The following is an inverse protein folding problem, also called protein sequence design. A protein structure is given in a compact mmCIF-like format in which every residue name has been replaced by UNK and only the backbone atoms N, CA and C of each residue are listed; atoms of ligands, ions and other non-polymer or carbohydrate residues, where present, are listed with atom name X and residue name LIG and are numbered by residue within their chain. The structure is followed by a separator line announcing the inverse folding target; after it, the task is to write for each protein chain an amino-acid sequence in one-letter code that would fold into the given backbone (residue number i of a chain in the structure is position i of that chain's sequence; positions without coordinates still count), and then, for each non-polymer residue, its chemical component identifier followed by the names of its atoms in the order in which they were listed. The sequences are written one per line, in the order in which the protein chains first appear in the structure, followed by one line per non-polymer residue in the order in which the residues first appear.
data_IF_593696131443
#
_entry.id   IF_593696131443
#
_cell.length_a   1.000
_cell.length_b   1.000
_cell.length_c   1.000
_cell.angle_alpha   90.00
_cell.angle_beta   90.00
_cell.angle_gamma   90.00
#
_symmetry.space_group_name_H-M   'P 1'
#
loop_
_entity.id
_entity.type
_entity.pdbx_description
1 polymer ?
#
# COMPACT_ATOMS: atom_id res chain seq x y z
N UNK A 1 -11.88 22.03 -16.96
CA UNK A 1 -11.32 22.06 -16.02
C UNK A 1 -10.72 20.05 -16.46
N UNK A 2 -9.23 19.90 -16.54
CA UNK A 2 -8.95 18.37 -17.03
C UNK A 2 -8.69 17.81 -15.42
N UNK A 3 -8.97 17.02 -15.56
CA UNK A 3 -8.84 15.77 -14.58
C UNK A 3 -8.11 14.94 -15.18
N UNK A 4 -7.27 15.08 -15.38
CA UNK A 4 -5.85 14.58 -15.84
C UNK A 4 -4.90 14.05 -14.58
N UNK A 5 -5.01 12.77 -14.02
CA UNK A 5 -4.12 12.30 -13.33
C UNK A 5 -4.71 10.96 -12.66
N UNK A 6 -4.54 9.92 -12.40
CA UNK A 6 -5.10 8.88 -11.76
C UNK A 6 -4.56 9.06 -10.43
N UNK A 7 -4.82 10.21 -9.37
CA UNK A 7 -4.64 10.41 -7.91
C UNK A 7 -5.70 10.31 -7.07
N UNK A 8 -5.22 9.35 -6.12
CA UNK A 8 -6.55 9.54 -5.07
C UNK A 8 -5.61 10.04 -3.68
N UNK A 9 -6.54 10.09 -2.97
CA UNK A 9 -6.25 11.08 -1.52
C UNK A 9 -6.40 10.08 -0.48
N UNK A 10 -5.45 10.10 0.17
CA UNK A 10 -5.65 9.03 1.20
C UNK A 10 -5.11 9.79 2.55
N UNK A 11 -6.04 10.21 3.67
CA UNK A 11 -5.28 10.58 4.19
C UNK A 11 -5.02 12.34 4.23
N UNK A 12 -4.74 12.73 3.17
CA UNK A 12 -3.87 14.12 2.87
C UNK A 12 -2.73 13.68 1.79
N UNK A 13 -2.76 12.33 1.68
CA UNK A 13 -1.65 12.15 0.78
C UNK A 13 -1.80 11.74 -0.60
N UNK A 14 -1.17 12.35 -1.44
CA UNK A 14 -1.40 12.01 -2.80
C UNK A 14 -0.90 10.28 -3.09
N UNK A 15 -1.96 9.53 -3.85
CA UNK A 15 -1.79 8.04 -4.10
C UNK A 15 -1.87 8.40 -5.63
N UNK A 16 -0.90 7.44 -6.10
CA UNK A 16 -0.52 7.26 -7.76
C UNK A 16 0.97 6.95 -8.08
N UNK A 17 1.24 6.34 -9.05
CA UNK A 17 2.32 5.96 -9.90
C UNK A 17 3.39 6.96 -9.55
N UNK A 18 4.53 6.41 -8.86
CA UNK A 18 6.04 6.95 -8.74
C UNK A 18 5.77 8.28 -7.25
N UNK A 19 4.70 7.99 -6.90
CA UNK A 19 4.77 8.77 -5.76
C UNK A 19 5.60 8.51 -4.47
N UNK A 20 5.57 9.90 -3.77
CA UNK A 20 7.01 9.69 -2.45
C UNK A 20 5.80 9.41 -1.03
N UNK A 21 6.04 8.57 -0.81
CA UNK A 21 5.02 7.66 0.33
C UNK A 21 6.56 7.98 1.14
N UNK A 22 7.71 7.53 1.46
CA UNK A 22 8.55 7.74 2.64
C UNK A 22 7.56 8.29 3.70
N UNK A 23 8.00 6.96 4.99
CA UNK A 23 8.15 6.97 6.56
C UNK A 23 6.14 7.64 6.35
N UNK A 24 5.54 7.65 5.06
CA UNK A 24 4.11 8.27 5.27
C UNK A 24 3.36 7.27 6.51
N UNK A 25 2.35 7.92 6.86
CA UNK A 25 1.62 7.06 8.16
C UNK A 25 0.21 6.72 7.83
N UNK A 26 0.09 5.57 7.09
CA UNK A 26 -1.18 4.77 5.74
C UNK A 26 -1.98 3.93 7.18
N UNK A 27 -1.71 4.16 7.96
CA UNK A 27 -2.20 3.11 9.12
C UNK A 27 -4.00 3.51 8.89
N UNK A 28 -4.78 1.99 8.37
CA UNK A 28 -6.53 2.03 8.59
C UNK A 28 -6.77 2.56 7.23
N UNK A 29 -5.22 2.48 6.77
CA UNK A 29 -5.98 3.45 5.46
C UNK A 29 -6.34 2.30 3.64
N UNK A 30 -7.39 3.13 3.58
CA UNK A 30 -8.19 2.50 2.78
C UNK A 30 -7.67 2.61 0.68
N UNK A 31 -6.92 1.66 0.62
CA UNK A 31 -5.80 1.68 -0.75
C UNK A 31 -6.38 0.88 -1.56
N UNK A 32 -7.79 0.42 -1.64
CA UNK A 32 -8.17 -0.75 -2.49
C UNK A 32 -8.19 -0.29 -3.91
N UNK A 33 -7.62 -0.83 -5.06
CA UNK A 33 -7.88 -0.92 -6.21
C UNK A 33 -6.53 0.97 -6.64
N UNK A 34 -5.44 1.17 -5.75
CA UNK A 34 -4.88 2.31 -6.07
C UNK A 34 -3.34 1.96 -6.88
N UNK A 35 -3.29 2.81 -7.70
CA UNK A 35 -2.33 2.67 -8.40
C UNK A 35 -1.20 3.30 -7.85
N UNK A 36 -0.13 2.24 -7.14
CA UNK A 36 1.33 2.79 -6.54
C UNK A 36 2.37 2.42 -6.88
N UNK A 37 1.94 1.92 -8.35
CA UNK A 37 3.48 1.43 -9.24
C UNK A 37 4.28 2.13 -9.14
N UNK A 38 5.93 1.98 -9.09
CA UNK A 38 6.59 2.42 -9.01
C UNK A 38 6.69 3.51 -7.74
N UNK A 39 5.93 3.74 -6.61
CA UNK A 39 5.91 4.11 -5.25
C UNK A 39 7.11 4.66 -4.98
N UNK A 40 7.78 5.09 -4.05
CA UNK A 40 8.36 5.09 -2.73
C UNK A 40 7.61 4.90 -1.63
N UNK A 41 7.59 3.69 -0.60
CA UNK A 41 6.83 2.91 0.33
C UNK A 41 8.01 3.05 1.65
N UNK A 42 9.13 3.31 1.34
CA UNK A 42 10.35 3.11 1.92
C UNK A 42 9.61 3.21 3.32
N UNK A 43 10.06 2.43 4.91
CA UNK A 43 10.06 2.87 5.98
C UNK A 43 8.40 3.13 6.45
N UNK A 44 7.01 3.34 5.44
CA UNK A 44 5.96 3.71 5.12
C UNK A 44 5.20 2.72 6.90
N UNK A 45 3.91 3.10 7.38
CA UNK A 45 3.27 2.60 8.39
C UNK A 45 1.75 2.22 7.64
N UNK A 46 1.79 1.02 7.32
CA UNK A 46 0.56 0.41 6.74
C UNK A 46 0.00 -0.92 7.81
N UNK A 47 -0.28 -0.17 8.43
CA UNK A 47 -0.64 -1.37 9.99
C UNK A 47 -2.62 -1.42 9.53
N UNK A 48 -3.14 -1.98 9.76
CA UNK A 48 -4.48 -2.38 9.47
C UNK A 48 -5.26 -1.83 8.12
N UNK A 49 -4.08 -1.58 6.99
CA UNK A 49 -4.32 -1.09 6.07
C UNK A 49 -5.17 -1.86 4.84
N UNK A 50 -5.92 -1.52 4.02
CA UNK A 50 -6.30 -2.23 2.99
C UNK A 50 -5.33 -2.15 1.54
N UNK A 51 -4.87 -3.11 0.97
CA UNK A 51 -4.46 -3.19 0.02
C UNK A 51 -4.43 -4.20 -1.25
N UNK A 52 -6.34 -4.34 -0.84
CA UNK A 52 -7.17 -5.14 -1.99
C UNK A 52 -6.87 -4.69 -3.42
N UNK A 53 -6.62 -5.49 -4.38
CA UNK A 53 -6.28 -5.31 -5.42
C UNK A 53 -5.67 -3.69 -6.14
N UNK A 54 -4.43 -3.52 -4.81
CA UNK A 54 -3.44 -2.24 -5.20
C UNK A 54 -2.24 -2.82 -6.23
N UNK A 55 -2.20 -1.76 -7.22
CA UNK A 55 -0.90 -1.74 -7.80
C UNK A 55 0.15 -1.69 -7.67
N UNK A 56 1.39 -2.83 -7.00
CA UNK A 56 2.73 -2.25 -5.90
C UNK A 56 3.41 -2.52 -6.91
N UNK A 57 3.77 -2.79 -8.26
CA UNK A 57 4.79 -2.99 -9.62
C UNK A 57 5.78 -2.11 -9.31
N UNK A 58 6.86 -2.78 -9.24
CA UNK A 58 8.37 -1.79 -8.66
C UNK A 58 8.18 -0.72 -7.81
N UNK A 59 6.90 -0.74 -6.87
CA UNK A 59 7.28 0.06 -5.77
C UNK A 59 8.32 0.03 -4.80
N UNK A 60 8.73 0.47 -3.67
CA UNK A 60 10.34 0.14 -2.98
C UNK A 60 9.26 0.05 -1.39
N UNK A 61 8.90 -1.13 -0.91
CA UNK A 61 8.15 -1.76 -0.06
C UNK A 61 9.51 -2.14 1.40
N UNK A 62 11.04 -2.06 1.23
CA UNK A 62 11.62 -1.59 1.97
C UNK A 62 11.23 -1.05 3.56
N UNK A 63 11.36 -1.42 4.86
CA UNK A 63 11.12 -1.11 5.98
C UNK A 63 9.90 -0.71 5.91
N UNK A 64 8.99 -1.22 5.54
CA UNK A 64 7.59 -0.90 5.54
C UNK A 64 7.31 -1.62 7.18
N UNK A 65 6.12 -0.91 7.61
CA UNK A 65 5.74 -1.47 9.12
C UNK A 65 4.40 -2.12 8.83
N UNK A 66 4.00 -2.77 9.23
CA UNK A 66 2.77 -3.85 8.94
C UNK A 66 2.16 -4.58 10.29
N UNK A 67 1.08 -5.20 10.37
CA UNK A 67 0.65 -6.01 11.52
C UNK A 67 -0.10 -7.07 10.79
N UNK A 68 -0.32 -8.10 11.32
CA UNK A 68 -1.59 -9.13 11.13
C UNK A 68 -3.08 -8.48 10.63
N UNK A 69 -3.09 -7.47 10.96
CA UNK A 69 -4.61 -6.47 10.76
C UNK A 69 -4.36 -5.74 9.21
N UNK A 70 -3.58 -5.93 8.83
CA UNK A 70 -3.16 -5.26 7.29
C UNK A 70 -3.71 -6.42 6.17
N UNK A 71 -3.80 -5.89 5.21
CA UNK A 71 -4.90 -6.59 4.16
C UNK A 71 -3.80 -6.62 2.76
N UNK A 72 -3.17 -7.14 2.67
CA UNK A 72 -2.21 -7.59 1.19
C UNK A 72 -2.81 -8.16 0.14
N UNK A 73 -2.79 -7.72 -0.71
CA UNK A 73 -3.25 -8.20 -2.06
C UNK A 73 -2.86 -9.53 -2.50
N UNK A 74 -3.71 -10.38 -3.54
CA UNK A 74 -3.63 -11.55 -3.75
C UNK A 74 -2.68 -11.92 -4.63
N UNK A 75 -1.63 -13.37 -3.89
CA UNK A 75 -0.25 -12.92 -4.76
C UNK A 75 0.90 -12.24 -4.01
N UNK A 76 0.43 -11.49 -3.18
CA UNK A 76 1.50 -10.24 -2.93
C UNK A 76 2.83 -11.68 -1.79
N UNK A 77 4.29 -11.48 -2.30
CA UNK A 77 4.83 -12.12 -1.33
C UNK A 77 5.29 -10.69 -0.61
N UNK A 78 5.60 -10.96 0.91
CA UNK A 78 5.95 -9.76 1.75
C UNK A 78 7.55 -10.28 1.92
N UNK A 79 8.24 -8.90 1.64
CA UNK A 79 9.68 -8.98 2.33
C UNK A 79 10.02 -9.15 3.56
N UNK A 80 11.17 -10.04 3.20
CA UNK A 80 11.81 -11.04 4.48
C UNK A 80 12.13 -11.08 5.56
N UNK A 81 11.90 -9.23 5.82
CA UNK A 81 12.38 -8.54 7.31
C UNK A 81 10.87 -8.55 7.67
N UNK A 82 9.77 -8.83 7.39
CA UNK A 82 8.67 -8.62 8.26
C UNK A 82 8.31 -9.95 9.18
N UNK A 83 8.37 -8.96 10.40
CA UNK A 83 8.40 -9.93 11.21
C UNK A 83 6.90 -10.24 12.09
N UNK A 84 5.90 -9.42 11.29
CA UNK A 84 4.17 -9.86 11.31
C UNK A 84 3.96 -9.87 9.82
N UNK A 85 3.81 -10.75 9.30
CA UNK A 85 3.11 -10.67 7.59
C UNK A 85 1.53 -10.38 7.68
N UNK A 86 1.65 -9.53 6.70
CA UNK A 86 -0.47 -9.16 6.76
C UNK A 86 -1.20 -10.47 6.22
N UNK A 87 -2.46 -10.29 6.44
CA UNK A 87 -3.22 -11.01 6.00
C UNK A 87 -3.00 -11.28 4.77
N UNK A 88 -3.49 -11.69 3.55
CA UNK A 88 -3.71 -12.23 2.74
C UNK A 88 -5.21 -12.32 2.59
N UNK A 89 -5.57 -10.91 1.42
CA UNK A 89 -6.79 -11.28 1.02
C UNK A 89 -7.34 -11.89 0.52
N UNK A 90 -7.51 -13.05 1.40
CA UNK A 90 -8.60 -14.28 0.65
C UNK A 90 -9.87 -13.85 0.45
N UNK A 91 -10.16 -14.10 -1.27
CA UNK A 91 -11.45 -14.02 -1.93
C UNK A 91 -12.56 -15.18 -1.27
N UNK A 92 -12.51 -15.25 -0.36
CA UNK A 92 -13.56 -16.20 0.19
C UNK A 92 -15.28 -15.51 0.68
N UNK A 93 -15.65 -15.64 -0.26
CA UNK A 93 -16.38 -14.78 -0.66
C UNK A 93 -17.84 -15.13 0.54
#
# INVERSE_FOLDING_TARGET
MKRGRGLALVKGYEIGPGVNLRDANLTSSDLRGADLSCANLYGATLRSATLRDVNLESANLSEIIWDSDTICPEGFTPPQSASNPPRVSDNSN
#
